data_IF_957253521732
#
_entry.id   IF_957253521732
#
_cell.length_a   1.000
_cell.length_b   1.000
_cell.length_c   1.000
_cell.angle_alpha   90.00
_cell.angle_beta   90.00
_cell.angle_gamma   90.00
#
_symmetry.space_group_name_H-M   'P 1'
#
loop_
_entity.id
_entity.type
_entity.pdbx_description
1 polymer ?
#
# COMPACT_ATOMS: atom_id res chain seq x y z
N UNK A 1 1.26 -0.26 33.46
CA UNK A 1 0.51 -1.49 33.94
C UNK A 1 -0.06 -2.00 32.53
N UNK A 2 -0.16 -2.88 31.56
CA UNK A 2 -0.82 -3.64 30.95
C UNK A 2 -1.88 -4.07 31.02
N UNK A 3 -3.10 -4.04 30.74
CA UNK A 3 -4.16 -4.41 30.88
C UNK A 3 -4.49 -5.41 29.21
N UNK A 4 -4.17 -6.83 29.25
CA UNK A 4 -4.80 -7.64 28.10
C UNK A 4 -6.17 -7.71 28.16
N UNK A 5 -7.03 -7.52 26.78
CA UNK A 5 -8.48 -7.79 26.61
C UNK A 5 -8.43 -8.63 25.56
N UNK A 6 -7.91 -10.73 25.26
CA UNK A 6 -8.55 -11.35 24.41
C UNK A 6 -10.07 -11.49 24.05
N UNK A 7 -10.44 -11.11 22.70
CA UNK A 7 -11.83 -12.14 22.33
C UNK A 7 -11.25 -12.29 20.77
N UNK A 8 -11.45 -13.49 20.58
CA UNK A 8 -11.23 -14.26 19.59
C UNK A 8 -13.11 -14.41 19.32
N UNK A 9 -13.23 -13.84 17.31
CA UNK A 9 -14.16 -14.84 16.78
C UNK A 9 -14.06 -13.58 15.65
N UNK A 10 -14.16 -14.89 14.71
CA UNK A 10 -13.81 -14.99 13.35
C UNK A 10 -14.31 -13.48 12.07
N UNK A 11 -12.94 -13.08 11.69
CA UNK A 11 -13.35 -13.07 9.85
C UNK A 11 -11.59 -13.21 9.33
N UNK A 12 -11.60 -13.57 8.38
CA UNK A 12 -9.95 -13.06 7.76
C UNK A 12 -9.93 -11.92 6.52
N UNK A 13 -9.98 -11.19 7.83
CA UNK A 13 -9.60 -9.59 7.12
C UNK A 13 -8.44 -9.41 8.15
N UNK A 14 -7.75 -10.34 7.71
CA UNK A 14 -5.84 -9.92 8.33
C UNK A 14 -5.34 -8.55 7.69
N UNK A 15 -5.08 -7.81 7.46
CA UNK A 15 -4.09 -6.78 7.19
C UNK A 15 -3.01 -6.82 7.93
N UNK A 16 -2.34 -7.43 7.48
CA UNK A 16 -1.09 -7.63 8.06
C UNK A 16 -0.21 -6.40 7.87
N UNK A 17 -0.04 -5.74 9.19
CA UNK A 17 0.51 -4.20 8.99
C UNK A 17 1.81 -4.82 9.87
N UNK A 18 3.05 -4.73 8.85
CA UNK A 18 4.67 -4.75 9.97
C UNK A 18 5.27 -3.59 9.46
N UNK A 19 5.03 -2.55 11.12
CA UNK A 19 5.75 -1.47 11.75
C UNK A 19 6.41 -1.88 11.75
N UNK A 20 7.68 -0.78 10.73
CA UNK A 20 8.95 -1.02 10.84
C UNK A 20 9.79 -0.32 12.22
N UNK A 21 10.38 -1.02 12.74
CA UNK A 21 11.15 -0.21 13.99
C UNK A 21 11.58 0.75 13.42
N UNK A 22 11.80 1.86 14.05
CA UNK A 22 12.29 3.23 14.23
C UNK A 22 13.82 3.03 14.71
N UNK A 23 15.25 2.70 14.02
CA UNK A 23 16.66 2.39 14.85
C UNK A 23 16.66 3.53 16.04
N UNK A 24 16.41 3.32 17.19
CA UNK A 24 16.82 3.64 17.89
C UNK A 24 18.22 3.12 19.28
N UNK A 25 18.63 3.43 19.18
CA UNK A 25 20.07 2.94 19.74
C UNK A 25 19.75 2.05 20.94
N UNK A 26 20.64 1.01 20.90
CA UNK A 26 21.11 0.41 22.37
C UNK A 26 20.10 -0.69 22.78
N UNK A 27 20.82 -2.19 22.58
CA UNK A 27 20.41 -3.53 23.33
C UNK A 27 19.41 -3.70 23.81
N UNK A 28 18.69 -4.91 23.47
CA UNK A 28 18.41 -5.99 24.23
C UNK A 28 18.08 -7.10 23.29
N UNK A 29 18.77 -8.17 23.02
CA UNK A 29 17.95 -8.98 22.22
C UNK A 29 17.82 -9.93 23.14
N UNK A 30 16.67 -10.58 23.85
CA UNK A 30 16.27 -11.70 24.06
C UNK A 30 16.76 -13.33 23.54
N UNK A 31 16.84 -14.29 24.23
CA UNK A 31 17.84 -15.40 23.08
C UNK A 31 17.22 -16.21 22.41
N UNK A 32 16.63 -15.68 21.08
CA UNK A 32 15.98 -16.33 20.25
C UNK A 32 17.15 -15.15 18.78
N UNK A 33 18.08 -14.87 19.39
CA UNK A 33 18.83 -14.45 18.29
C UNK A 33 19.40 -15.68 16.98
N UNK A 34 19.00 -15.79 15.80
CA UNK A 34 18.92 -16.60 14.83
C UNK A 34 20.34 -16.23 14.39
N UNK A 35 21.63 -16.78 14.89
CA UNK A 35 22.95 -16.21 13.95
C UNK A 35 22.99 -16.30 12.89
N UNK A 36 23.42 -15.04 12.36
CA UNK A 36 23.87 -14.95 10.76
C UNK A 36 22.59 -14.23 9.99
N UNK A 37 23.34 -12.89 10.19
CA UNK A 37 22.19 -11.90 9.80
C UNK A 37 23.21 -11.86 8.11
N UNK A 38 22.23 -12.53 7.39
CA UNK A 38 22.09 -12.56 5.88
C UNK A 38 20.77 -12.91 5.60
N UNK A 39 19.80 -11.73 6.33
CA UNK A 39 18.20 -12.23 6.41
C UNK A 39 17.78 -11.76 5.09
N UNK A 40 18.36 -11.08 3.98
CA UNK A 40 17.47 -10.96 2.74
C UNK A 40 17.81 -11.73 1.58
N UNK A 41 17.01 -12.50 1.02
CA UNK A 41 17.18 -13.11 -0.31
C UNK A 41 16.92 -14.31 0.11
N UNK A 42 17.26 -14.59 0.90
CA UNK A 42 16.77 -16.23 1.20
C UNK A 42 15.75 -16.94 1.86
N UNK A 43 15.28 -15.64 2.99
CA UNK A 43 13.79 -16.20 3.92
C UNK A 43 12.68 -15.23 3.61
N UNK A 44 13.85 -13.79 3.88
CA UNK A 44 12.37 -12.61 3.43
C UNK A 44 13.15 -11.64 2.21
N UNK A 45 12.00 -11.53 1.43
CA UNK A 45 12.28 -10.25 0.70
C UNK A 45 11.03 -9.17 0.79
N UNK A 46 11.48 -7.70 0.33
CA UNK A 46 11.01 -6.49 0.47
C UNK A 46 10.59 -5.82 -0.40
N UNK A 47 9.58 -5.72 -1.18
CA UNK A 47 9.02 -5.00 -2.14
C UNK A 47 8.32 -3.80 -1.88
N UNK A 48 8.96 -2.54 -1.84
CA UNK A 48 8.87 -1.10 -2.09
C UNK A 48 7.98 -0.48 -3.08
N UNK A 49 6.93 -0.21 -2.77
CA UNK A 49 5.77 0.30 -3.40
C UNK A 49 6.39 1.43 -4.70
N UNK A 50 6.98 2.29 -4.54
CA UNK A 50 7.80 3.13 -5.88
C UNK A 50 8.66 2.96 -6.56
N UNK A 51 9.16 1.05 -6.55
CA UNK A 51 9.74 0.51 -6.89
C UNK A 51 9.31 -1.03 -7.87
N UNK A 52 8.00 -1.44 -7.21
CA UNK A 52 7.27 -2.45 -7.03
C UNK A 52 5.85 -2.42 -8.01
N UNK A 53 5.76 -2.67 -9.33
CA UNK A 53 5.18 -2.69 -10.22
C UNK A 53 4.96 -0.78 -10.42
N UNK A 54 3.95 -0.47 -11.11
CA UNK A 54 3.52 0.62 -11.55
C UNK A 54 2.29 1.18 -10.54
N UNK A 55 2.49 1.04 -9.67
CA UNK A 55 1.78 1.54 -8.58
C UNK A 55 1.62 3.43 -8.76
N UNK A 56 -0.09 3.64 -8.33
CA UNK A 56 -0.20 5.05 -8.40
C UNK A 56 -0.10 5.82 -7.09
N UNK A 57 0.50 7.14 -7.09
CA UNK A 57 0.85 7.93 -6.16
C UNK A 57 1.07 9.71 -6.40
N UNK A 58 0.66 10.30 -5.84
CA UNK A 58 1.45 11.71 -5.97
C UNK A 58 2.75 12.22 -5.65
N UNK A 59 3.70 12.33 -5.82
CA UNK A 59 5.05 12.48 -6.21
C UNK A 59 4.98 13.94 -4.66
N UNK A 60 5.30 13.43 -3.55
CA UNK A 60 5.70 14.48 -2.55
C UNK A 60 4.40 14.99 -2.38
N UNK A 61 3.19 14.20 -2.00
CA UNK A 61 1.60 14.60 -2.07
C UNK A 61 1.61 15.49 -2.76
N UNK A 62 2.65 16.63 -3.63
CA UNK A 62 1.94 17.44 -4.76
C UNK A 62 1.01 16.72 -5.88
N UNK A 63 -0.22 17.39 -5.93
CA UNK A 63 -1.05 16.99 -7.13
C UNK A 63 -0.79 17.19 -8.72
N UNK A 64 0.07 17.75 -8.58
CA UNK A 64 0.75 18.43 -9.83
C UNK A 64 1.71 17.38 -10.38
N UNK A 65 1.86 16.48 -9.80
CA UNK A 65 3.20 15.17 -9.95
C UNK A 65 2.35 13.87 -9.53
N UNK A 66 1.43 13.89 -10.62
CA UNK A 66 0.53 12.08 -10.34
C UNK A 66 2.05 10.93 -10.98
N UNK A 67 2.20 10.03 -10.57
CA UNK A 67 2.88 9.17 -10.94
C UNK A 67 1.87 8.14 -11.47
N UNK A 68 1.99 7.08 -12.31
CA UNK A 68 0.92 6.23 -12.66
C UNK A 68 -0.62 6.59 -12.52
N UNK A 69 -0.79 7.93 -12.55
CA UNK A 69 -2.13 8.07 -12.79
C UNK A 69 -2.77 9.15 -11.39
N UNK A 70 -1.52 8.57 -10.49
CA UNK A 70 -1.51 9.29 -8.92
C UNK A 70 -2.93 8.67 -7.95
N UNK A 71 -4.22 8.36 -8.97
CA UNK A 71 -5.05 7.33 -8.38
C UNK A 71 -5.18 6.09 -8.74
N UNK A 72 -5.96 5.07 -8.19
CA UNK A 72 -5.81 3.70 -8.76
C UNK A 72 -6.83 3.23 -9.49
N UNK A 73 -8.21 4.02 -9.33
CA UNK A 73 -8.95 4.48 -10.82
C UNK A 73 -8.42 4.94 -11.75
N UNK A 74 -7.43 5.74 -11.76
CA UNK A 74 -6.48 6.01 -13.34
C UNK A 74 -5.48 5.00 -13.93
N UNK A 75 -4.97 4.19 -12.79
CA UNK A 75 -4.07 3.51 -13.36
C UNK A 75 -4.63 1.83 -14.38
N UNK A 76 -3.59 1.41 -14.91
CA UNK A 76 -3.62 0.14 -15.71
C UNK A 76 -3.89 -1.05 -14.91
N UNK A 77 -4.61 -1.97 -14.49
CA UNK A 77 -4.21 -3.02 -13.99
C UNK A 77 -3.10 -3.99 -14.07
N UNK A 78 -3.91 -4.25 -15.65
CA UNK A 78 -3.04 -5.01 -16.78
C UNK A 78 -1.43 -5.04 -16.73
N UNK A 79 -1.23 -3.25 -16.92
CA UNK A 79 0.28 -2.91 -17.23
C UNK A 79 0.81 -3.13 -15.54
N UNK A 80 0.21 -2.88 -14.48
CA UNK A 80 0.98 -2.98 -13.07
C UNK A 80 0.94 -4.42 -12.96
N UNK A 81 0.40 -5.23 -13.41
CA UNK A 81 0.65 -7.16 -13.17
C UNK A 81 1.75 -7.47 -14.01
N UNK A 82 1.98 -6.91 -14.80
CA UNK A 82 2.76 -7.25 -15.60
C UNK A 82 3.91 -7.01 -15.54
N UNK A 83 4.05 -5.81 -15.02
CA UNK A 83 5.34 -5.19 -14.24
C UNK A 83 5.87 -6.09 -12.70
N UNK A 84 4.54 -6.02 -11.78
CA UNK A 84 5.31 -6.93 -11.08
C UNK A 84 5.66 -8.18 -11.50
N UNK A 85 5.03 -8.91 -12.55
CA UNK A 85 5.30 -10.54 -12.47
C UNK A 85 7.07 -10.26 -12.48
N UNK A 86 7.57 -9.39 -13.28
CA UNK A 86 8.88 -9.40 -14.30
C UNK A 86 9.50 -9.06 -12.96
N UNK A 87 9.28 -8.07 -12.10
CA UNK A 87 10.35 -7.92 -10.70
C UNK A 87 10.02 -8.85 -9.61
N UNK A 88 8.62 -9.57 -9.39
CA UNK A 88 9.02 -10.92 -9.01
C UNK A 88 10.28 -11.83 -9.34
N UNK A 89 9.93 -12.14 -10.63
CA UNK A 89 10.89 -13.19 -11.27
C UNK A 89 12.34 -12.62 -11.02
N UNK A 90 12.44 -11.32 -11.20
CA UNK A 90 13.86 -10.91 -10.83
C UNK A 90 14.35 -10.93 -9.43
N UNK A 91 13.47 -10.46 -8.46
CA UNK A 91 14.09 -10.34 -7.29
C UNK A 91 13.72 -11.63 -6.61
N UNK A 92 13.09 -12.60 -6.87
CA UNK A 92 12.65 -13.88 -6.37
C UNK A 92 12.75 -14.86 -7.28
N UNK A 93 14.41 -15.26 -7.86
CA UNK A 93 14.50 -16.08 -8.92
C UNK A 93 14.20 -17.87 -9.12
N UNK A 94 13.96 -18.25 -7.32
CA UNK A 94 13.93 -19.80 -7.07
C UNK A 94 12.41 -19.55 -7.17
N UNK A 95 12.17 -20.71 -8.03
CA UNK A 95 10.87 -20.95 -7.92
C UNK A 95 10.08 -21.85 -6.99
N UNK A 96 11.18 -22.15 -6.01
CA UNK A 96 10.96 -22.85 -4.59
C UNK A 96 10.83 -22.45 -3.61
N UNK A 97 11.10 -20.62 -3.76
CA UNK A 97 11.02 -20.34 -2.42
C UNK A 97 9.67 -19.97 -1.30
N UNK A 98 10.30 -20.26 -0.37
CA UNK A 98 9.42 -20.93 0.92
C UNK A 98 9.12 -19.77 2.30
N UNK A 99 10.06 -18.70 1.59
CA UNK A 99 10.44 -17.26 2.52
C UNK A 99 8.95 -16.47 2.58
N UNK A 100 9.45 -15.32 3.42
CA UNK A 100 7.98 -14.15 3.87
C UNK A 100 8.25 -13.00 2.64
N UNK A 101 7.64 -13.13 1.88
CA UNK A 101 7.80 -11.67 0.32
C UNK A 101 6.71 -10.47 1.06
N UNK A 102 7.11 -9.33 1.30
CA UNK A 102 6.27 -8.87 1.98
C UNK A 102 5.94 -7.57 1.00
N UNK A 103 5.23 -6.76 0.52
CA UNK A 103 4.98 -5.58 0.08
C UNK A 103 4.33 -4.75 0.66
N UNK A 104 5.15 -3.53 0.27
CA UNK A 104 5.43 -2.06 1.58
C UNK A 104 4.50 -1.55 1.09
N UNK A 105 2.88 -1.22 0.96
CA UNK A 105 2.32 0.24 0.43
C UNK A 105 1.79 0.84 1.12
N UNK A 106 2.13 2.18 1.06
CA UNK A 106 2.38 3.07 1.98
C UNK A 106 1.47 4.47 1.51
N UNK A 107 1.64 4.76 0.35
CA UNK A 107 1.37 5.97 -0.52
C UNK A 107 -0.44 6.40 0.16
N UNK A 108 -1.70 5.23 0.11
CA UNK A 108 -2.64 5.33 0.01
C UNK A 108 -3.49 3.93 0.80
N UNK A 109 -4.59 4.14 1.44
CA UNK A 109 -5.10 3.57 2.02
C UNK A 109 -6.27 2.68 1.03
N UNK A 110 -6.63 1.34 1.01
CA UNK A 110 -7.55 0.90 0.06
C UNK A 110 -8.66 1.30 0.56
N UNK A 111 -9.11 1.69 1.54
CA UNK A 111 -10.53 2.36 1.95
C UNK A 111 -10.44 3.88 1.97
N UNK A 112 -11.25 4.62 0.95
CA UNK A 112 -11.10 5.88 1.00
C UNK A 112 -11.25 6.85 2.01
N UNK A 113 -12.16 6.59 3.14
CA UNK A 113 -12.30 7.11 4.26
C UNK A 113 -11.52 7.04 5.43
N UNK A 114 -10.39 6.26 5.41
CA UNK A 114 -9.09 5.83 5.68
C UNK A 114 -8.06 6.49 5.61
N UNK A 115 -7.94 7.80 4.07
CA UNK A 115 -6.96 8.43 3.92
C UNK A 115 -6.78 9.45 4.47
N UNK A 116 -6.91 9.66 5.36
CA UNK A 116 -7.15 11.10 6.33
C UNK A 116 -5.16 11.51 6.48
N UNK A 117 -5.04 12.29 7.01
CA UNK A 117 -4.19 13.40 7.16
C UNK A 117 -3.01 13.59 5.65
N UNK A 118 -1.67 13.35 5.90
CA UNK A 118 -1.20 13.63 4.54
C UNK A 118 -1.42 12.76 3.10
N UNK A 119 -2.53 12.01 3.46
CA UNK A 119 -3.05 11.18 2.45
C UNK A 119 -4.58 11.71 1.62
N UNK A 120 -4.76 12.54 2.54
CA UNK A 120 -6.01 13.83 1.71
C UNK A 120 -6.76 13.98 0.27
N UNK A 121 -5.17 14.62 0.14
CA UNK A 121 -4.63 14.41 -1.37
C UNK A 121 -5.46 13.55 -2.22
N UNK A 122 -5.10 11.67 -1.77
CA UNK A 122 -5.93 11.00 -3.23
C UNK A 122 -8.09 11.44 -2.65
N UNK A 123 -8.20 11.77 -1.44
CA UNK A 123 -9.89 12.09 -1.45
C UNK A 123 -9.92 13.58 -2.61
N UNK A 124 -9.19 14.31 -2.00
CA UNK A 124 -9.51 15.00 -2.96
C UNK A 124 -9.07 15.31 -4.80
N UNK A 125 -8.38 14.87 -4.85
CA UNK A 125 -8.51 13.97 -6.48
C UNK A 125 -9.15 13.18 -6.77
N UNK A 126 -9.68 12.54 -6.52
CA UNK A 126 -10.52 11.40 -6.77
C UNK A 126 -11.60 12.48 -6.92
N UNK A 127 -12.50 13.50 -5.90
CA UNK A 127 -13.61 14.41 -6.19
C UNK A 127 -13.06 14.90 -7.54
N UNK A 128 -12.19 15.54 -7.61
CA UNK A 128 -11.53 16.30 -8.76
C UNK A 128 -11.97 15.68 -9.98
N UNK A 129 -11.33 14.41 -10.28
CA UNK A 129 -11.31 13.30 -10.96
C UNK A 129 -12.75 13.63 -11.47
N UNK A 130 -13.65 13.15 -10.49
CA UNK A 130 -15.13 12.76 -11.13
C UNK A 130 -16.06 13.96 -11.84
N UNK A 131 -15.33 15.20 -10.86
CA UNK A 131 -16.22 16.65 -10.83
C UNK A 131 -15.24 17.21 -12.72
N UNK A 132 -14.23 16.42 -13.22
CA UNK A 132 -13.63 16.94 -13.98
C UNK A 132 -14.43 15.98 -16.03
N UNK A 133 -14.97 14.90 -14.86
CA UNK A 133 -15.52 14.60 -16.12
C UNK A 133 -17.20 14.68 -16.12
N UNK A 134 -17.62 15.29 -15.25
CA UNK A 134 -19.31 15.62 -15.55
C UNK A 134 -18.93 17.32 -14.79
N UNK A 135 -18.89 18.36 -15.09
CA UNK A 135 -19.03 19.25 -14.62
C UNK A 135 -20.50 20.04 -14.21
N UNK A 136 -21.57 19.43 -14.32
CA UNK A 136 -22.79 19.15 -14.00
C UNK A 136 -23.10 19.04 -12.56
N UNK A 137 -22.71 18.24 -11.99
CA UNK A 137 -22.10 17.21 -10.48
C UNK A 137 -21.88 18.18 -9.13
N UNK A 138 -23.05 17.91 -8.15
CA UNK A 138 -22.69 18.86 -7.02
C UNK A 138 -21.64 17.64 -6.60
N UNK A 139 -20.75 18.74 -5.76
CA UNK A 139 -19.36 18.39 -4.91
C UNK A 139 -19.92 17.24 -4.25
N UNK A 140 -21.45 16.70 -3.32
CA UNK A 140 -21.42 15.71 -2.60
C UNK A 140 -21.60 14.44 -3.34
N UNK A 141 -22.41 14.67 -4.26
CA UNK A 141 -22.57 13.41 -5.36
C UNK A 141 -21.22 12.92 -5.93
N UNK A 142 -20.13 14.13 -6.23
CA UNK A 142 -18.91 13.79 -6.33
C UNK A 142 -18.38 12.89 -5.77
N UNK A 143 -18.22 13.57 -4.36
CA UNK A 143 -17.84 12.55 -3.09
C UNK A 143 -17.95 11.09 -3.26
N UNK A 144 -19.54 10.76 -3.40
CA UNK A 144 -19.58 9.41 -3.06
C UNK A 144 -19.33 8.52 -4.51
N UNK A 145 -19.21 9.08 -5.24
CA UNK A 145 -19.11 8.41 -6.47
C UNK A 145 -17.05 8.31 -6.43
N UNK A 146 -16.85 9.57 -6.03
CA UNK A 146 -15.31 9.59 -5.86
C UNK A 146 -14.40 8.23 -5.05
N UNK A 147 -15.01 8.19 -3.72
CA UNK A 147 -15.56 6.83 -3.04
C UNK A 147 -15.58 5.81 -3.81
N UNK A 148 -16.79 5.29 -4.16
CA UNK A 148 -17.07 4.43 -4.67
C UNK A 148 -16.18 4.06 -5.84
N UNK A 149 -15.59 4.64 -6.90
CA UNK A 149 -14.61 4.37 -7.66
C UNK A 149 -13.24 4.29 -7.50
N UNK A 150 -12.99 4.84 -5.88
CA UNK A 150 -11.61 4.88 -5.63
C UNK A 150 -11.10 3.74 -4.75
N UNK A 151 -12.33 3.14 -3.86
CA UNK A 151 -12.87 1.75 -3.17
C UNK A 151 -12.27 0.60 -4.18
N UNK A 152 -13.48 0.82 -5.02
CA UNK A 152 -13.43 -0.31 -6.25
C UNK A 152 -11.80 -0.90 -6.89
N UNK A 153 -11.29 0.66 -7.32
CA UNK A 153 -10.09 0.38 -8.04
C UNK A 153 -8.78 -0.35 -6.97
N UNK A 154 -9.06 0.46 -5.49
CA UNK A 154 -8.25 -0.19 -5.00
C UNK A 154 -8.25 -1.28 -3.82
N UNK A 155 -9.07 -1.95 -4.71
CA UNK A 155 -9.64 -3.52 -3.83
C UNK A 155 -8.91 -4.92 -4.67
#
# INVERSE_FOLDING_TARGET
MPFASNRRNGNPSSLVFVASPTPTDGVYCRPECIQGQEFFGKKVVLFYEKKFGLFPYYNNSDPNQPVNGGLPQNASLSRHLNEVVKQILTKIPDHRFDGLAVIDLEEWRPLYDMNWGDKEIYKEQSVKHVMAENTRLTRNLAEVLAQRDFNEAAR
#
